data_IF_217929835645
#
_entry.id   IF_217929835645
#
_cell.length_a   1.000
_cell.length_b   1.000
_cell.length_c   1.000
_cell.angle_alpha   90.00
_cell.angle_beta   90.00
_cell.angle_gamma   90.00
#
_symmetry.space_group_name_H-M   'P 1'
#
loop_
_entity.id
_entity.type
_entity.pdbx_description
1 polymer ?
#
# COMPACT_ATOMS: atom_id res chain seq x y z
N UNK A 1 -3.94 19.02 28.41
CA UNK A 1 -4.36 17.52 28.28
C UNK A 1 -3.46 17.42 26.83
N UNK A 2 -2.23 16.51 26.73
CA UNK A 2 -1.28 16.28 25.25
C UNK A 2 -2.53 15.23 24.76
N UNK A 3 -2.72 15.39 23.01
CA UNK A 3 -3.53 15.01 22.33
C UNK A 3 -3.95 13.50 22.17
N UNK A 4 -5.29 13.27 21.57
CA UNK A 4 -5.68 12.18 21.48
C UNK A 4 -4.99 11.02 20.48
N UNK A 5 -3.94 10.53 20.74
CA UNK A 5 -3.06 9.52 19.66
C UNK A 5 -3.21 10.11 18.42
N UNK A 6 -2.41 10.52 17.65
CA UNK A 6 -2.39 9.79 16.10
C UNK A 6 -2.03 8.91 15.88
N UNK A 7 -3.15 8.41 15.07
CA UNK A 7 -3.15 7.28 14.80
C UNK A 7 -2.02 7.20 13.93
N UNK A 8 -0.66 6.69 14.28
CA UNK A 8 0.36 6.46 12.86
C UNK A 8 -0.04 5.27 12.02
N UNK A 9 0.33 4.83 11.00
CA UNK A 9 0.12 4.02 9.89
C UNK A 9 1.02 2.67 10.82
N UNK A 10 2.39 2.95 11.32
CA UNK A 10 2.86 1.96 12.19
C UNK A 10 2.28 1.49 13.66
N UNK A 11 1.19 1.99 14.16
CA UNK A 11 0.39 2.10 14.94
C UNK A 11 -1.04 0.79 14.45
N UNK A 12 -1.29 1.38 12.97
CA UNK A 12 -2.40 0.16 12.61
C UNK A 12 -1.87 -1.02 11.60
N UNK A 13 -0.45 -0.91 11.12
CA UNK A 13 0.04 -1.80 10.68
C UNK A 13 0.30 -2.94 11.74
N UNK A 14 0.66 -1.99 13.14
CA UNK A 14 0.95 -3.61 14.16
C UNK A 14 -0.41 -3.68 14.99
N UNK A 15 -1.29 -3.61 14.46
CA UNK A 15 -3.09 -3.89 15.16
C UNK A 15 -3.32 -4.77 14.14
N UNK A 16 -2.76 -4.65 12.64
CA UNK A 16 -3.32 -6.03 11.68
C UNK A 16 -2.63 -6.95 11.93
N UNK A 17 -1.44 -6.55 12.41
CA UNK A 17 -0.52 -7.82 12.30
C UNK A 17 -0.99 -8.88 13.40
N UNK A 18 -1.60 -8.20 14.40
CA UNK A 18 -2.89 -9.27 15.09
C UNK A 18 -3.97 -9.46 14.78
N UNK A 19 -4.73 -9.13 13.60
CA UNK A 19 -5.94 -9.79 13.11
C UNK A 19 -7.11 -8.52 13.64
N UNK A 20 -6.41 -6.97 13.71
CA UNK A 20 -7.78 -6.28 13.45
C UNK A 20 -7.71 -5.54 12.30
N UNK A 21 -9.42 -6.03 12.39
CA UNK A 21 -9.91 -5.72 11.06
C UNK A 21 -10.36 -4.04 10.73
N UNK A 22 -10.82 -3.34 11.70
CA UNK A 22 -10.80 -1.93 11.78
C UNK A 22 -9.31 -1.13 11.48
N UNK A 23 -8.48 -1.56 11.96
CA UNK A 23 -7.40 -1.03 11.50
C UNK A 23 -6.87 -1.17 10.49
N UNK A 24 -7.23 -2.53 9.46
CA UNK A 24 -7.04 -2.59 8.42
C UNK A 24 -7.82 -1.34 7.60
N UNK A 25 -9.33 -1.07 7.49
CA UNK A 25 -10.07 -0.54 7.23
C UNK A 25 -9.54 1.22 7.00
N UNK A 26 -9.23 1.51 8.70
CA UNK A 26 -8.32 2.54 8.73
C UNK A 26 -7.49 3.09 7.79
N UNK A 27 -6.40 1.46 7.60
CA UNK A 27 -5.33 2.10 7.10
C UNK A 27 -5.67 2.52 5.03
N UNK A 28 -6.32 1.29 4.69
CA UNK A 28 -7.05 1.15 3.48
C UNK A 28 -7.68 2.84 2.89
N UNK A 29 -8.54 3.25 3.62
CA UNK A 29 -8.81 4.62 3.38
C UNK A 29 -7.63 5.50 3.42
N UNK A 30 -6.52 5.27 4.06
CA UNK A 30 -5.86 6.40 4.44
C UNK A 30 -4.86 6.37 3.34
N UNK A 31 -4.57 5.31 3.04
CA UNK A 31 -3.66 4.76 1.50
C UNK A 31 -3.90 4.70 0.10
N UNK A 32 -5.11 4.26 0.05
CA UNK A 32 -5.16 3.32 -1.22
C UNK A 32 -5.28 4.43 -2.44
N UNK A 33 -5.80 5.41 -2.18
CA UNK A 33 -5.15 6.99 -3.12
C UNK A 33 -4.22 6.65 -3.90
N UNK A 34 -3.04 6.72 -2.95
CA UNK A 34 -1.82 6.83 -2.90
C UNK A 34 -1.15 5.67 -3.86
N UNK A 35 -1.15 4.73 -3.54
CA UNK A 35 -1.07 3.62 -3.79
C UNK A 35 -1.64 2.62 -5.05
N UNK A 36 -3.12 2.75 -5.48
CA UNK A 36 -3.90 2.79 -6.60
C UNK A 36 -3.32 3.85 -7.49
N UNK A 37 -2.54 4.97 -7.37
CA UNK A 37 -2.23 6.18 -8.23
C UNK A 37 -0.89 5.21 -8.94
N UNK A 38 -0.23 4.72 -7.62
CA UNK A 38 1.36 3.90 -8.39
C UNK A 38 1.58 2.87 -9.22
N UNK A 39 -0.04 2.10 -8.98
CA UNK A 39 -0.36 0.68 -9.81
C UNK A 39 -0.90 1.78 -11.11
N UNK A 40 -1.46 2.73 -10.79
CA UNK A 40 -1.81 3.78 -12.55
C UNK A 40 -0.49 3.81 -13.21
N UNK A 41 0.59 4.37 -12.26
CA UNK A 41 1.63 5.21 -13.00
C UNK A 41 2.53 4.27 -13.77
N UNK A 42 2.41 2.99 -12.98
CA UNK A 42 3.30 1.48 -13.48
C UNK A 42 2.65 0.94 -14.58
N UNK A 43 1.34 0.49 -14.77
CA UNK A 43 0.50 -0.34 -15.12
C UNK A 43 -0.50 0.09 -16.38
N UNK A 44 -0.19 1.51 -16.54
CA UNK A 44 -1.26 1.92 -17.57
C UNK A 44 -2.38 1.93 -17.43
N UNK A 45 -2.99 0.39 -16.84
CA UNK A 45 -4.33 -0.04 -16.97
C UNK A 45 -5.11 0.06 -15.69
N UNK A 46 -6.70 0.63 -16.03
CA UNK A 46 -7.15 0.73 -14.83
C UNK A 46 -7.31 -0.47 -14.27
N UNK A 47 -8.04 -1.82 -14.87
CA UNK A 47 -8.49 -2.91 -14.44
C UNK A 47 -7.14 -3.77 -13.95
N UNK A 48 -5.95 -3.64 -14.23
CA UNK A 48 -4.61 -4.33 -13.76
C UNK A 48 -4.09 -3.56 -12.42
N UNK A 49 -4.56 -2.25 -12.30
CA UNK A 49 -4.71 -1.50 -11.32
C UNK A 49 -4.82 -1.96 -10.13
N UNK A 50 -6.41 -2.19 -10.39
CA UNK A 50 -7.45 -2.56 -9.73
C UNK A 50 -7.07 -3.84 -8.76
N UNK A 51 -6.89 -4.69 -10.02
CA UNK A 51 -6.21 -6.26 -9.16
C UNK A 51 -5.41 -6.23 -8.01
N UNK A 52 -4.48 -5.70 -9.24
CA UNK A 52 -2.89 -5.06 -8.16
C UNK A 52 -3.28 -4.37 -6.92
N UNK A 53 -3.96 -3.59 -7.00
CA UNK A 53 -4.12 -3.12 -5.28
C UNK A 53 -5.14 -3.89 -4.45
N UNK A 54 -5.88 -5.23 -4.92
CA UNK A 54 -6.68 -5.96 -4.20
C UNK A 54 -5.28 -6.55 -3.65
N UNK A 55 -4.84 -7.47 -4.55
CA UNK A 55 -3.90 -8.20 -3.65
C UNK A 55 -2.49 -7.79 -2.99
N UNK A 56 -2.03 -6.45 -3.46
CA UNK A 56 -0.93 -5.20 -2.36
C UNK A 56 -1.77 -5.91 -1.15
N UNK A 57 -3.93 -5.48 -1.23
CA UNK A 57 -3.90 -5.26 0.44
C UNK A 57 -3.93 -6.63 0.90
N UNK A 58 -4.65 -7.25 0.59
CA UNK A 58 -4.32 -9.03 0.56
C UNK A 58 -3.04 -9.36 1.09
N UNK A 59 -1.74 -8.84 0.83
CA UNK A 59 -0.50 -9.02 1.22
C UNK A 59 -0.01 -8.27 2.23
N UNK A 60 -0.68 -7.27 2.24
CA UNK A 60 -0.47 -6.30 3.62
C UNK A 60 -1.15 -6.99 4.87
N UNK A 61 -2.51 -7.62 5.01
CA UNK A 61 -2.80 -8.65 5.46
C UNK A 61 -1.94 -9.33 6.33
N UNK A 62 -1.72 -10.04 5.31
CA UNK A 62 -1.04 -11.60 5.67
C UNK A 62 0.19 -11.48 6.19
N UNK A 63 0.80 -10.18 5.77
CA UNK A 63 2.59 -10.28 6.54
C UNK A 63 2.80 -8.64 6.98
N UNK A 64 1.80 -8.18 7.44
CA UNK A 64 1.66 -7.03 8.32
C UNK A 64 2.77 -7.02 9.73
N UNK A 65 3.30 -8.78 10.02
CA UNK A 65 3.72 -8.88 10.95
C UNK A 65 5.33 -8.90 10.54
N UNK A 66 5.44 -8.70 9.31
CA UNK A 66 7.04 -8.42 8.93
C UNK A 66 7.62 -7.26 8.81
N UNK A 67 6.83 -5.73 8.93
CA UNK A 67 7.18 -4.74 8.55
C UNK A 67 7.97 -4.35 9.53
N UNK A 68 8.09 -4.49 10.99
CA UNK A 68 9.28 -4.54 11.78
C UNK A 68 10.60 -4.68 11.68
N UNK A 69 10.68 -5.53 10.91
CA UNK A 69 11.52 -6.72 10.75
C UNK A 69 12.22 -6.21 9.00
N UNK A 70 12.07 -5.53 8.66
CA UNK A 70 12.12 -5.13 7.37
C UNK A 70 13.31 -3.87 7.35
N UNK A 71 13.31 -3.10 8.45
CA UNK A 71 13.95 -1.40 8.20
C UNK A 71 13.44 -0.49 7.52
N UNK A 72 11.84 -0.87 6.99
CA UNK A 72 11.30 0.44 6.17
C UNK A 72 10.13 0.89 7.11
N UNK A 73 9.83 2.56 6.85
CA UNK A 73 8.24 2.73 7.05
C UNK A 73 7.46 1.61 6.69
N UNK A 74 6.10 2.13 7.42
CA UNK A 74 5.37 1.25 6.82
C UNK A 74 4.35 1.70 5.83
N UNK A 75 4.94 3.34 4.96
CA UNK A 75 4.05 3.81 4.20
C UNK A 75 5.33 2.79 2.69
N UNK A 76 6.90 3.08 3.71
CA UNK A 76 7.27 2.82 2.70
C UNK A 76 7.38 1.11 1.77
N UNK A 77 7.25 0.18 2.79
CA UNK A 77 6.99 -1.15 2.71
C UNK A 77 5.66 -1.41 1.65
N UNK A 78 4.71 -0.77 2.19
CA UNK A 78 3.45 -0.79 1.45
C UNK A 78 3.55 -0.65 -0.02
N UNK A 79 4.41 0.85 -0.36
CA UNK A 79 4.66 1.14 -1.61
C UNK A 79 5.39 0.41 -2.32
N UNK A 80 6.65 -0.76 -1.54
CA UNK A 80 7.82 -1.07 -1.84
C UNK A 80 6.72 -2.38 -2.83
N UNK A 81 6.09 -3.37 -1.64
CA UNK A 81 5.30 -3.84 -2.06
C UNK A 81 3.75 -4.31 -3.44
N UNK A 82 3.61 -2.68 -3.67
CA UNK A 82 2.64 -2.49 -4.77
C UNK A 82 3.66 -2.42 -6.23
N UNK A 83 4.74 -1.46 -5.63
CA UNK A 83 5.49 -1.45 -7.10
C UNK A 83 6.23 -2.74 -7.26
N UNK A 84 6.74 -3.47 -6.70
CA UNK A 84 6.89 -5.19 -6.80
C UNK A 84 5.77 -5.89 -7.84
N UNK A 85 4.99 -5.98 -6.97
CA UNK A 85 4.04 -6.64 -7.81
C UNK A 85 3.05 -5.77 -9.09
N UNK A 86 2.97 -4.70 -9.03
CA UNK A 86 2.68 -3.68 -10.54
C UNK A 86 3.69 -4.23 -11.37
N UNK A 87 5.60 -4.33 -11.43
CA UNK A 87 6.59 -4.69 -12.04
C UNK A 87 5.93 -6.14 -12.71
N UNK A 88 6.05 -6.99 -11.45
CA UNK A 88 5.64 -8.19 -11.81
C UNK A 88 4.67 -8.41 -13.11
N UNK A 89 3.46 -8.17 -12.82
CA UNK A 89 2.38 -7.50 -13.63
C UNK A 89 2.82 -7.19 -15.30
N UNK A 90 3.22 -6.20 -14.97
CA UNK A 90 3.92 -5.21 -16.15
C UNK A 90 4.43 -6.18 -17.08
N UNK A 91 5.55 -7.07 -16.93
CA UNK A 91 6.54 -7.39 -17.34
C UNK A 91 6.18 -8.81 -18.27
N UNK A 92 4.69 -9.20 -17.90
CA UNK A 92 3.61 -10.31 -18.21
C UNK A 92 2.72 -9.50 -19.59
N UNK A 93 3.18 -8.68 -19.71
CA UNK A 93 1.18 -7.79 -20.04
C UNK A 93 2.09 -6.45 -21.97
N UNK A 94 3.09 -6.18 -21.74
CA UNK A 94 3.64 -5.39 -22.60
C UNK A 94 4.08 -5.37 -24.08
N UNK A 95 3.27 -4.70 -25.15
CA UNK A 95 3.54 -4.41 -26.73
C UNK A 95 4.53 -3.42 -26.76
N UNK A 96 5.31 -3.31 -27.69
CA UNK A 96 6.36 -2.79 -28.13
C UNK A 96 6.01 -0.77 -28.49
N UNK A 97 6.47 -0.29 -26.97
CA UNK A 97 6.28 1.73 -27.52
C UNK A 97 5.50 2.30 -28.23
N UNK A 98 4.96 3.15 -27.29
CA UNK A 98 4.51 4.58 -26.93
C UNK A 98 5.98 5.96 -27.91
N UNK A 99 5.35 6.51 -28.77
CA UNK A 99 6.31 7.47 -29.88
C UNK A 99 7.24 8.22 -28.21
N UNK A 100 8.29 8.50 -28.45
CA UNK A 100 9.66 9.28 -28.24
C UNK A 100 8.68 10.53 -27.88
N UNK A 101 8.51 10.93 -26.76
CA UNK A 101 8.26 12.39 -26.47
C UNK A 101 9.42 13.06 -25.87
N UNK A 102 9.87 13.29 -26.99
CA UNK A 102 11.69 14.41 -26.34
C UNK A 102 11.35 15.26 -25.61
N UNK A 103 11.95 14.44 -24.51
CA UNK A 103 12.34 15.35 -23.61
C UNK A 103 14.16 15.64 -23.45
N UNK A 104 14.88 16.04 -24.43
CA UNK A 104 16.56 16.31 -24.09
C UNK A 104 16.79 17.17 -22.62
N UNK A 105 17.55 16.75 -22.13
CA UNK A 105 17.50 17.44 -20.25
C UNK A 105 16.41 17.14 -19.29
N UNK A 106 16.20 16.26 -19.51
CA UNK A 106 15.36 15.53 -17.86
C UNK A 106 16.83 15.31 -17.36
N UNK A 107 16.87 16.05 -15.99
CA UNK A 107 17.48 16.24 -14.33
C UNK A 107 17.75 14.84 -14.34
N UNK A 108 18.95 14.28 -13.60
CA UNK A 108 19.30 12.42 -13.56
C UNK A 108 18.36 12.03 -12.46
N UNK A 109 18.14 13.13 -11.45
CA UNK A 109 16.98 12.29 -10.39
C UNK A 109 15.90 12.75 -10.77
N UNK A 110 15.42 13.12 -11.97
CA UNK A 110 14.17 12.92 -12.23
C UNK A 110 14.03 12.03 -12.86
N UNK A 111 14.67 11.60 -13.81
CA UNK A 111 14.83 10.31 -14.52
C UNK A 111 14.78 9.15 -13.85
N UNK A 112 15.44 8.58 -12.56
CA UNK A 112 15.49 7.66 -11.11
C UNK A 112 14.30 8.32 -10.76
N UNK A 113 13.28 9.27 -10.51
CA UNK A 113 11.66 9.55 -10.30
C UNK A 113 11.19 8.60 -11.44
N UNK A 114 11.10 9.19 -12.67
CA UNK A 114 10.37 8.33 -13.57
C UNK A 114 10.50 7.08 -13.78
N UNK A 115 11.83 6.88 -13.85
CA UNK A 115 11.92 4.68 -14.25
C UNK A 115 11.66 4.32 -12.75
N UNK A 116 11.41 4.75 -11.68
CA UNK A 116 10.74 4.24 -10.04
C UNK A 116 9.39 4.34 -10.02
N UNK A 117 8.18 5.63 -10.88
CA UNK A 117 7.07 5.49 -10.86
C UNK A 117 6.50 5.04 -12.22
N UNK A 118 7.37 5.38 -12.95
CA UNK A 118 6.96 3.90 -14.19
C UNK A 118 6.79 2.41 -14.34
N UNK A 119 8.44 2.15 -13.95
CA UNK A 119 8.46 0.70 -14.00
C UNK A 119 9.83 1.08 -14.53
N UNK A 120 10.53 1.69 -15.40
CA UNK A 120 11.25 1.48 -16.27
C UNK A 120 12.70 0.49 -16.41
N UNK A 121 12.73 -0.32 -17.27
CA UNK A 121 14.14 -0.13 -17.64
C UNK A 121 14.89 0.46 -18.19
N UNK A 122 16.24 0.64 -18.04
CA UNK A 122 17.29 1.08 -18.86
C UNK A 122 16.97 1.41 -20.60
N UNK A 123 16.27 0.32 -21.21
CA UNK A 123 16.07 0.19 -22.72
C UNK A 123 14.35 1.16 -23.12
N UNK A 124 13.76 1.23 -21.93
CA UNK A 124 12.03 1.75 -21.72
C UNK A 124 12.18 3.08 -21.52
N UNK A 125 13.05 3.13 -20.09
CA UNK A 125 13.52 4.68 -20.36
C UNK A 125 14.24 5.25 -21.74
N UNK A 126 15.05 5.02 -21.96
CA UNK A 126 15.66 5.91 -23.02
C UNK A 126 14.58 5.87 -24.27
N UNK A 127 13.63 4.81 -24.52
CA UNK A 127 12.79 4.86 -25.99
C UNK A 127 11.96 5.90 -25.27
N UNK A 128 11.47 6.33 -23.68
CA UNK A 128 10.71 7.10 -23.25
C UNK A 128 10.77 8.57 -23.37
N UNK A 129 12.02 9.01 -23.22
CA UNK A 129 12.63 10.14 -23.26
C UNK A 129 13.88 10.22 -24.83
N UNK A 130 13.64 9.43 -25.30
CA UNK A 130 14.23 9.94 -26.84
C UNK A 130 15.50 10.03 -27.24
N UNK A 131 16.46 9.34 -26.09
CA UNK A 131 18.00 9.28 -25.70
C UNK A 131 18.41 7.67 -25.99
N UNK A 132 19.80 7.87 -26.43
CA UNK A 132 20.15 6.51 -26.37
C UNK A 132 19.99 4.86 -25.27
N UNK A 133 20.10 3.42 -24.93
CA UNK A 133 20.30 3.18 -23.57
C UNK A 133 21.81 3.48 -22.98
N UNK A 134 22.87 3.64 -23.62
CA UNK A 134 23.57 4.03 -22.57
C UNK A 134 23.66 5.56 -22.25
N UNK A 135 23.45 6.35 -22.34
CA UNK A 135 22.93 7.56 -22.02
C UNK A 135 21.60 7.43 -20.86
N UNK A 136 21.08 7.45 -20.99
CA UNK A 136 19.95 6.42 -19.92
C UNK A 136 20.04 5.70 -18.94
N UNK A 137 20.99 4.98 -18.90
CA UNK A 137 21.84 4.60 -18.10
C UNK A 137 23.09 5.37 -17.28
N UNK A 138 23.74 5.88 -18.26
CA UNK A 138 24.56 6.94 -17.50
C UNK A 138 23.99 7.85 -16.71
N UNK A 139 22.89 8.45 -17.01
CA UNK A 139 21.91 9.53 -16.17
C UNK A 139 21.59 8.76 -15.12
N UNK A 140 20.71 7.57 -14.75
CA UNK A 140 20.24 6.50 -14.06
C UNK A 140 21.11 6.51 -12.98
N UNK A 141 22.35 6.12 -13.52
CA UNK A 141 23.13 6.14 -12.30
C UNK A 141 24.09 7.69 -11.61
N UNK A 142 24.11 8.89 -12.79
CA UNK A 142 24.02 10.30 -12.41
C UNK A 142 23.47 10.75 -10.74
N UNK A 143 21.96 9.96 -11.63
CA UNK A 143 20.80 10.62 -10.78
C UNK A 143 20.52 9.85 -9.26
N UNK A 144 21.09 8.67 -9.60
CA UNK A 144 21.32 7.90 -8.12
C UNK A 144 22.38 8.13 -7.19
N UNK A 145 23.42 8.26 -7.67
CA UNK A 145 24.62 9.36 -7.18
C UNK A 145 24.20 10.25 -6.39
N UNK A 146 23.74 11.08 -7.23
CA UNK A 146 23.09 12.88 -6.38
C UNK A 146 22.50 12.52 -5.07
N UNK A 147 21.41 11.67 -5.36
CA UNK A 147 20.11 11.04 -4.46
C UNK A 147 20.89 10.70 -3.18
N UNK A 148 22.22 9.71 -3.67
CA UNK A 148 23.03 9.26 -2.10
C UNK A 148 23.96 10.37 -1.54
N UNK A 149 23.96 11.04 -2.41
CA UNK A 149 25.32 12.67 -1.77
C UNK A 149 26.29 11.84 -1.60
N UNK A 150 26.71 12.39 0.11
CA UNK A 150 27.72 12.02 0.42
C UNK A 150 28.08 10.22 0.37
N UNK A 151 26.82 9.75 0.90
CA UNK A 151 26.88 8.23 0.82
C UNK A 151 27.45 7.52 -0.13
N UNK A 152 27.96 8.06 -1.42
CA UNK A 152 27.49 7.29 -2.68
C UNK A 152 29.09 6.30 -2.49
N UNK A 153 29.77 5.97 -1.49
CA UNK A 153 31.88 6.29 -1.33
C UNK A 153 31.63 4.74 -1.13
N UNK A 154 30.61 3.69 -1.32
CA UNK A 154 30.41 2.51 -1.00
C UNK A 154 30.26 1.68 -2.55
N UNK A 155 31.19 1.01 -3.07
CA UNK A 155 30.59 0.50 -4.39
C UNK A 155 29.51 -0.64 -4.40
N UNK A 156 28.91 -1.13 -3.25
CA UNK A 156 28.01 -2.10 -2.73
C UNK A 156 26.12 -1.12 -3.39
N UNK A 157 26.31 0.38 -2.76
CA UNK A 157 25.24 1.30 -2.44
C UNK A 157 24.65 1.25 -3.95
N UNK A 158 25.13 1.60 -5.36
CA UNK A 158 24.93 1.24 -6.62
C UNK A 158 24.11 -0.19 -6.83
N UNK A 159 24.33 -0.82 -6.54
CA UNK A 159 23.67 -1.95 -6.86
C UNK A 159 22.72 -2.52 -5.73
N UNK A 160 22.83 -1.77 -4.68
CA UNK A 160 21.39 -1.89 -3.78
C UNK A 160 20.59 -1.36 -4.38
N UNK A 161 20.85 0.27 -5.04
CA UNK A 161 19.66 0.88 -5.33
C UNK A 161 19.33 0.57 -6.72
N UNK A 162 20.30 -0.35 -7.83
CA UNK A 162 19.70 -1.14 -9.00
C UNK A 162 19.01 -2.20 -8.81
N UNK A 163 19.33 -2.42 -7.56
CA UNK A 163 18.06 -4.13 -7.10
C UNK A 163 16.93 -2.95 -6.44
N UNK A 164 16.87 -1.86 -5.79
CA UNK A 164 15.78 -1.46 -4.92
C UNK A 164 14.59 -0.50 -6.18
N UNK A 165 15.38 -0.20 -7.63
CA UNK A 165 14.60 0.05 -8.64
C UNK A 165 14.18 -1.16 -9.42
N UNK A 166 14.38 -2.70 -9.39
CA UNK A 166 14.31 -3.68 -9.73
C UNK A 166 15.13 -3.60 -11.12
N UNK A 167 16.00 -2.71 -11.63
CA UNK A 167 16.65 -2.84 -12.82
C UNK A 167 17.75 -3.80 -12.52
N UNK A 168 18.15 -4.52 -11.70
CA UNK A 168 19.05 -5.89 -11.02
C UNK A 168 18.37 -6.72 -10.35
N UNK A 169 17.91 -8.38 -10.52
CA UNK A 169 17.96 -9.20 -10.10
C UNK A 169 19.19 -9.89 -9.29
N UNK A 170 18.65 -10.77 -8.52
CA UNK A 170 20.10 -11.65 -7.59
C UNK A 170 19.59 -11.51 -5.93
N UNK A 171 20.48 -12.30 -4.86
CA UNK A 171 20.72 -12.13 -4.16
C UNK A 171 21.04 -10.74 -3.12
N UNK A 172 20.29 -10.15 -2.56
CA UNK A 172 20.26 -9.05 -1.69
C UNK A 172 21.64 -8.72 -1.18
N UNK A 173 22.27 -7.47 -2.01
CA UNK A 173 23.44 -6.71 -1.32
C UNK A 173 23.15 -5.90 -0.33
N UNK A 174 23.59 -6.98 1.26
CA UNK A 174 22.94 -5.79 2.57
C UNK A 174 21.73 -5.69 2.43
N UNK A 175 20.90 -6.30 3.54
CA UNK A 175 19.51 -6.28 3.72
C UNK A 175 19.19 -4.23 3.92
N UNK A 176 19.96 -4.20 5.19
CA UNK A 176 20.16 -2.92 5.46
C UNK A 176 20.55 -1.67 4.13
N UNK A 177 21.23 -1.80 3.39
CA UNK A 177 21.46 -0.99 2.42
C UNK A 177 20.30 -0.68 1.38
N UNK A 178 19.54 -2.17 1.14
CA UNK A 178 18.48 -2.05 0.57
C UNK A 178 17.06 -1.37 0.82
N UNK A 179 17.36 -1.82 1.97
CA UNK A 179 15.75 -1.33 2.90
C UNK A 179 16.36 0.40 2.92
N UNK A 180 17.37 1.52 3.29
CA UNK A 180 17.64 2.45 3.02
C UNK A 180 17.02 3.06 1.80
N UNK A 181 17.64 2.47 0.41
CA UNK A 181 17.11 2.44 -1.42
C UNK A 181 15.69 2.62 -1.52
N UNK A 182 15.03 1.26 -0.56
CA UNK A 182 13.43 1.34 -0.85
C UNK A 182 12.83 1.99 -0.08
N UNK A 183 13.31 2.91 1.20
CA UNK A 183 12.84 3.91 2.02
C UNK A 183 13.27 5.22 1.05
N UNK A 184 14.32 5.48 0.37
CA UNK A 184 14.78 6.78 -0.11
C UNK A 184 13.46 6.93 -1.52
N UNK A 185 13.36 5.80 -2.29
CA UNK A 185 12.69 5.90 -3.50
C UNK A 185 10.66 6.04 -3.12
N UNK A 186 10.95 5.52 -2.37
CA UNK A 186 9.25 5.22 -1.89
C UNK A 186 8.75 6.79 -1.50
N UNK A 187 9.75 7.68 -1.12
CA UNK A 187 9.36 8.77 -1.13
C UNK A 187 8.69 9.47 -2.58
N UNK A 188 9.50 8.82 -3.68
CA UNK A 188 8.58 9.94 -4.87
C UNK A 188 7.12 9.66 -5.32
N UNK A 189 6.85 8.46 -4.08
CA UNK A 189 5.11 8.10 -4.26
C UNK A 189 4.58 9.16 -3.73
N UNK A 190 5.06 9.94 -2.56
CA UNK A 190 4.64 11.01 -2.35
C UNK A 190 3.86 12.08 -2.83
N UNK A 191 4.50 12.18 -3.72
CA UNK A 191 4.29 13.61 -4.79
C UNK A 191 3.27 13.57 -5.74
N UNK A 192 2.87 11.60 -6.25
CA UNK A 192 1.82 11.30 -7.11
C UNK A 192 0.32 12.05 -6.51
N UNK A 193 -0.36 12.45 -7.41
CA UNK A 193 -1.55 12.91 -7.09
C UNK A 193 -2.27 11.74 -6.88
N UNK A 194 -2.97 11.89 -5.85
CA UNK A 194 -3.90 10.70 -5.20
C UNK A 194 -4.83 10.51 -6.08
N UNK A 195 -5.25 8.73 -6.11
CA UNK A 195 -6.59 8.48 -7.66
C UNK A 195 -7.34 7.70 -6.61
N UNK A 196 -8.49 7.99 -6.24
CA UNK A 196 -9.55 7.00 -5.52
C UNK A 196 -9.50 5.78 -6.23
N UNK A 197 -8.97 4.69 -5.44
CA UNK A 197 -9.50 3.08 -5.57
C UNK A 197 -10.92 3.37 -5.77
N UNK A 198 -10.97 2.17 -6.93
CA UNK A 198 -12.30 1.71 -7.47
C UNK A 198 -13.07 1.54 -5.50
N UNK A 199 -14.66 1.63 -5.61
CA UNK A 199 -14.68 0.81 -4.26
C UNK A 199 -15.21 -1.03 -4.42
N UNK A 200 -15.27 -1.12 -5.49
CA UNK A 200 -15.88 -2.60 -5.96
C UNK A 200 -14.23 -3.40 -5.17
N UNK A 201 -13.02 -2.94 -5.40
CA UNK A 201 -11.93 -3.27 -5.00
C UNK A 201 -11.99 -3.65 -3.52
N UNK A 202 -12.42 -2.62 -2.48
CA UNK A 202 -12.47 -2.69 -1.37
C UNK A 202 -13.29 -3.78 -0.88
N UNK A 203 -14.38 -3.79 -1.73
CA UNK A 203 -15.33 -4.86 -1.32
C UNK A 203 -14.79 -6.49 -1.34
N UNK A 204 -14.06 -6.64 -2.73
CA UNK A 204 -13.12 -8.10 -2.54
C UNK A 204 -12.41 -8.17 -2.35
N UNK A 205 -11.67 -7.09 -1.26
CA UNK A 205 -10.71 -7.33 -0.90
C UNK A 205 -11.48 -8.02 0.99
N UNK A 206 -12.30 -7.44 1.31
CA UNK A 206 -13.02 -8.03 2.15
C UNK A 206 -13.49 -9.24 2.32
N UNK A 207 -14.07 -9.84 1.18
CA UNK A 207 -14.66 -11.28 0.45
C UNK A 207 -13.48 -11.94 1.07
N UNK A 208 -12.39 -12.07 0.30
CA UNK A 208 -11.23 -12.50 0.60
C UNK A 208 -10.71 -12.69 1.12
N UNK A 209 -10.74 -11.66 2.62
CA UNK A 209 -10.58 -11.68 3.84
C UNK A 209 -11.13 -12.11 5.18
N UNK A 210 -12.61 -12.83 4.45
CA UNK A 210 -13.66 -13.38 5.16
C UNK A 210 -13.86 -12.35 6.67
N UNK A 211 -13.92 -10.63 5.80
CA UNK A 211 -14.21 -9.68 6.59
C UNK A 211 -15.58 -9.16 6.79
N UNK A 212 -16.11 -9.69 5.66
CA UNK A 212 -17.65 -9.79 5.34
C UNK A 212 -18.22 -10.22 6.33
N UNK A 213 -19.28 -9.43 6.71
CA UNK A 213 -20.78 -9.57 7.80
C UNK A 213 -21.71 -10.11 6.48
N UNK A 214 -22.14 -11.65 6.57
CA UNK A 214 -23.17 -12.24 5.57
C UNK A 214 -24.23 -10.99 4.87
N UNK A 215 -23.96 -10.63 3.58
CA UNK A 215 -24.58 -10.01 3.18
C UNK A 215 -26.55 -9.56 3.53
N UNK A 216 -27.06 -10.51 4.69
CA UNK A 216 -27.78 -10.73 5.22
C UNK A 216 -27.54 -10.78 6.94
N UNK A 217 -26.69 -10.39 7.62
CA UNK A 217 -26.70 -10.99 8.91
C UNK A 217 -27.10 -10.01 9.44
N UNK A 218 -27.75 -8.45 9.29
CA UNK A 218 -28.55 -7.29 9.66
C UNK A 218 -29.78 -7.27 8.76
N UNK A 219 -30.46 -7.92 9.44
CA UNK A 219 -31.96 -7.53 8.72
C UNK A 219 -32.60 -6.49 9.05
N UNK A 220 -32.86 -5.51 8.17
CA UNK A 220 -33.31 -4.19 8.44
C UNK A 220 -34.49 -3.96 9.01
N UNK A 221 -35.70 -5.14 8.58
CA UNK A 221 -36.25 -5.45 9.76
C UNK A 221 -36.33 -5.84 10.96
N UNK A 222 -35.21 -6.36 11.66
CA UNK A 222 -34.98 -6.78 13.02
C UNK A 222 -35.29 -5.31 14.29
N UNK A 223 -36.34 -5.60 14.41
CA UNK A 223 -37.08 -4.89 15.65
C UNK A 223 -36.38 -5.79 16.98
N UNK A 224 -35.44 -5.53 17.39
CA UNK A 224 -34.85 -6.11 18.47
C UNK A 224 -36.23 -6.25 19.58
N UNK A 225 -36.46 -7.71 20.27
CA UNK A 225 -37.10 -7.80 21.26
C UNK A 225 -37.44 -6.62 22.11
N UNK A 226 -38.14 -6.07 22.97
CA UNK A 226 -38.54 -4.80 23.65
C UNK A 226 -38.15 -5.37 25.09
N UNK A 227 -38.21 -6.74 25.11
CA UNK A 227 -37.63 -7.43 26.52
C UNK A 227 -36.05 -7.42 26.43
N UNK A 228 -34.83 -7.41 25.37
CA UNK A 228 -33.72 -7.22 25.59
C UNK A 228 -33.10 -5.66 25.30
N UNK A 229 -33.93 -4.95 26.53
CA UNK A 229 -33.33 -3.77 26.36
C UNK A 229 -33.83 -3.00 27.85
N UNK A 230 -33.87 -2.05 28.08
CA UNK A 230 -34.04 -1.26 29.44
C UNK A 230 -35.36 -1.28 29.93
N UNK A 231 -36.35 -1.30 28.74
CA UNK A 231 -37.55 -2.04 29.23
C UNK A 231 -37.96 -2.86 29.87
N UNK A 232 -37.42 -4.26 29.27
CA UNK A 232 -37.21 -5.51 29.39
C UNK A 232 -37.12 -6.11 31.12
N UNK A 233 -35.93 -4.95 31.26
CA UNK A 233 -35.18 -4.99 32.99
C UNK A 233 -36.50 -4.42 33.89
N UNK A 234 -37.72 -3.55 33.37
CA UNK A 234 -38.21 -2.87 34.06
C UNK A 234 -39.88 -3.76 34.29
N UNK A 235 -39.70 -4.86 33.04
CA UNK A 235 -41.17 -5.68 33.21
C UNK A 235 -40.82 -7.04 33.88
N UNK A 236 -39.28 -7.30 34.56
CA UNK A 236 -39.15 -8.64 35.00
C UNK A 236 -39.38 -7.97 36.56
N UNK A 237 -38.64 -6.49 36.70
CA UNK A 237 -38.77 -6.35 37.86
C UNK A 237 -40.19 -6.08 38.42
N UNK A 238 -40.85 -5.56 37.69
CA UNK A 238 -42.36 -5.87 38.20
C UNK A 238 -43.26 -6.80 38.41
N UNK A 239 -42.98 -7.92 37.83
CA UNK A 239 -43.43 -9.05 38.04
C UNK A 239 -42.82 -10.42 38.93
N UNK A 240 -41.48 -9.43 38.79
CA UNK A 240 -40.71 -10.05 40.78
C UNK A 240 -41.89 -8.90 41.83
N UNK A 241 -41.98 -7.72 41.97
CA UNK A 241 -42.53 -7.24 42.71
C UNK A 241 -44.16 -7.90 42.96
N UNK A 242 -44.81 -7.50 41.72
CA UNK A 242 -45.91 -8.66 42.15
C UNK A 242 -46.34 -9.94 42.71
N UNK A 243 -45.14 -10.58 42.14
CA UNK A 243 -45.40 -12.35 42.87
C UNK A 243 -44.84 -12.32 44.35
N UNK A 244 -43.96 -11.21 44.68
CA UNK A 244 -43.80 -10.64 45.91
C UNK A 244 -44.75 -10.45 46.75
N UNK A 245 -45.69 -9.57 46.15
CA UNK A 245 -46.82 -8.75 46.71
C UNK A 245 -47.81 -9.83 47.11
N UNK A 246 -48.25 -11.13 46.20
CA UNK A 246 -49.09 -11.90 46.66
C UNK A 246 -48.54 -13.22 46.97
N UNK A 247 -47.59 -13.89 46.69
CA UNK A 247 -47.39 -14.69 47.98
C UNK A 247 -46.08 -14.34 49.10
N UNK A 248 -46.15 -13.04 49.00
CA UNK A 248 -45.32 -13.04 50.44
C UNK A 248 -46.28 -12.58 51.98
N UNK A 249 -47.35 -13.04 51.54
CA UNK A 249 -48.91 -12.65 52.67
C UNK A 249 -49.49 -14.13 53.24
#
# INVERSE_FOLDING_TARGET
MPDARQTTLDSLIARIAKGDRHAFDTLYETTSARLNALCLSILKDRREAEETLEQVYISVWKEAARVPGSGLSSMAWMVTQTRDRAMDRSHGAMPAMAEARGRNNADPVELVRIAYLEGLDYSRLAGRQGISADEARHALHEGLERLAGHAADEGDSLAAAEQALGLRGGEPLDKARLADWQERLARFAGDLTPVMAPARARQRIREHLGHGLAPLSVDPLERKPWWRGPAGIVAILLVAAVAWYVWGR
#
